data_IF_279398888787
#
_entry.id   IF_279398888787
#
_cell.length_a   1.000
_cell.length_b   1.000
_cell.length_c   1.000
_cell.angle_alpha   90.00
_cell.angle_beta   90.00
_cell.angle_gamma   90.00
#
_symmetry.space_group_name_H-M   'P 1'
#
loop_
_entity.id
_entity.type
_entity.pdbx_description
1 polymer ?
#
# COMPACT_ATOMS: atom_id res chain seq x y z
N UNK A 1 11.90 -10.96 19.52
CA UNK A 1 12.02 -11.35 18.23
C UNK A 1 13.29 -11.84 17.96
N UNK A 2 14.61 -12.30 18.67
CA UNK A 2 15.58 -13.23 18.06
C UNK A 2 15.82 -14.59 18.85
N UNK A 3 14.10 -15.31 19.41
CA UNK A 3 14.11 -16.79 19.42
C UNK A 3 14.21 -17.51 17.71
N UNK A 4 13.59 -17.30 16.58
CA UNK A 4 13.98 -17.66 15.63
C UNK A 4 14.63 -17.02 14.41
N UNK A 5 15.39 -16.00 14.83
CA UNK A 5 16.40 -15.07 13.39
C UNK A 5 15.43 -14.87 12.64
N UNK A 6 13.97 -14.67 12.45
CA UNK A 6 13.21 -14.09 11.47
C UNK A 6 12.94 -12.97 11.25
N UNK A 7 12.74 -12.03 10.45
CA UNK A 7 12.69 -11.03 10.13
C UNK A 7 11.19 -10.81 9.63
N UNK A 8 10.39 -10.27 10.87
CA UNK A 8 9.08 -9.58 9.90
C UNK A 8 9.18 -8.52 9.32
N UNK A 9 8.22 -8.84 7.88
CA UNK A 9 8.49 -7.73 6.86
C UNK A 9 7.43 -7.17 6.66
N UNK A 10 6.20 -7.71 7.42
CA UNK A 10 4.74 -7.39 7.00
C UNK A 10 4.13 -7.32 7.89
N UNK A 11 3.45 -6.83 8.96
CA UNK A 11 2.45 -6.26 10.01
C UNK A 11 1.30 -5.81 9.50
N UNK A 12 0.16 -6.54 9.74
CA UNK A 12 -1.37 -6.11 9.81
C UNK A 12 -2.04 -5.67 10.36
N UNK A 13 -2.87 -4.67 11.04
CA UNK A 13 -3.22 -4.32 11.76
C UNK A 13 -4.40 -4.31 11.45
N UNK A 14 -5.35 -5.13 12.28
CA UNK A 14 -6.80 -4.96 12.56
C UNK A 14 -7.21 -4.88 13.74
N UNK A 15 -8.56 -4.17 13.42
CA UNK A 15 -9.84 -4.09 14.76
C UNK A 15 -10.68 -4.73 14.41
N UNK A 16 -11.56 -5.26 15.48
CA UNK A 16 -12.43 -5.94 15.08
C UNK A 16 -13.77 -4.65 15.26
N UNK A 17 -14.28 -4.94 13.99
CA UNK A 17 -15.77 -3.79 13.57
C UNK A 17 -16.93 -4.36 13.70
N UNK A 18 -17.98 -3.98 14.31
CA UNK A 18 -19.15 -4.74 14.77
C UNK A 18 -19.93 -4.73 12.56
N UNK A 19 -20.19 -5.98 12.32
CA UNK A 19 -21.11 -6.26 10.90
C UNK A 19 -22.61 -6.12 11.17
N UNK A 20 -22.99 -5.35 10.13
CA UNK A 20 -24.67 -4.95 10.37
C UNK A 20 -25.25 -6.64 10.44
N UNK A 21 -26.08 -6.78 11.22
CA UNK A 21 -26.90 -8.28 11.63
C UNK A 21 -25.44 -9.17 11.95
N UNK A 22 -24.53 -9.05 12.91
CA UNK A 22 -23.73 -9.87 13.60
C UNK A 22 -24.24 -9.45 14.98
N UNK A 23 -24.95 -10.90 16.07
CA UNK A 23 -24.88 -11.06 17.11
C UNK A 23 -23.63 -10.95 17.95
N UNK A 24 -22.29 -10.68 16.98
CA UNK A 24 -21.35 -10.34 18.26
C UNK A 24 -20.66 -9.24 18.24
N UNK A 25 -21.15 -9.16 19.73
CA UNK A 25 -20.39 -7.24 20.17
C UNK A 25 -18.93 -7.59 19.72
N UNK A 26 -18.21 -6.46 19.98
CA UNK A 26 -16.47 -6.13 20.57
C UNK A 26 -16.74 -5.61 22.13
N UNK A 27 -16.18 -6.48 23.31
CA UNK A 27 -16.44 -6.54 24.49
C UNK A 27 -15.51 -4.99 24.70
N UNK A 28 -14.60 -5.14 23.76
CA UNK A 28 -13.51 -3.30 23.90
C UNK A 28 -13.38 -3.15 22.81
N UNK A 29 -14.06 -2.35 21.76
CA UNK A 29 -13.77 -1.61 21.14
C UNK A 29 -12.90 -0.40 21.00
N UNK A 30 -11.58 -1.19 19.81
CA UNK A 30 -10.40 -0.29 19.36
C UNK A 30 -11.39 1.17 19.12
N UNK A 31 -10.91 2.56 19.46
CA UNK A 31 -11.18 3.53 19.20
C UNK A 31 -10.21 4.22 18.02
N UNK A 32 -10.65 4.99 17.15
CA UNK A 32 -9.64 5.53 16.08
C UNK A 32 -8.00 6.35 16.67
N UNK A 33 -8.71 6.55 17.27
CA UNK A 33 -6.99 7.07 17.89
C UNK A 33 -6.25 6.04 19.02
N UNK A 34 -6.93 5.54 19.51
CA UNK A 34 -6.13 4.45 20.03
C UNK A 34 -5.63 3.29 18.86
N UNK A 35 -6.42 3.08 17.75
CA UNK A 35 -5.59 2.43 16.70
C UNK A 35 -4.68 3.34 15.95
N UNK A 36 -4.34 4.16 16.10
CA UNK A 36 -3.41 5.16 15.26
C UNK A 36 -2.58 5.06 16.25
N UNK A 37 -2.86 4.86 18.09
CA UNK A 37 -1.16 4.77 18.47
C UNK A 37 -1.13 3.27 18.36
N UNK A 38 -1.57 1.91 18.01
CA UNK A 38 -1.17 0.90 17.97
C UNK A 38 -0.22 1.30 16.40
N UNK A 39 -0.66 1.88 15.36
CA UNK A 39 0.14 2.02 14.22
C UNK A 39 1.60 2.72 14.57
N UNK A 40 1.61 3.77 15.30
CA UNK A 40 2.61 4.82 15.69
C UNK A 40 4.16 3.94 16.86
N UNK A 41 3.24 2.78 17.61
CA UNK A 41 4.02 2.05 18.32
C UNK A 41 4.51 0.80 17.84
N UNK A 42 4.05 0.36 16.48
CA UNK A 42 4.50 -0.55 15.43
C UNK A 42 5.14 -0.35 14.99
N UNK A 43 5.29 1.03 14.47
CA UNK A 43 6.34 1.60 13.78
C UNK A 43 7.70 2.05 14.28
N UNK A 44 7.35 2.53 15.59
CA UNK A 44 8.68 2.54 16.31
C UNK A 44 9.49 1.22 16.87
N UNK A 45 8.32 -0.05 17.06
CA UNK A 45 8.73 -1.16 17.68
C UNK A 45 9.82 -1.94 16.27
N UNK A 46 9.05 -1.53 15.03
CA UNK A 46 9.46 -2.70 13.84
C UNK A 46 9.47 -1.52 13.15
N UNK A 47 11.05 -0.72 12.66
CA UNK A 47 10.89 0.43 11.84
C UNK A 47 10.97 0.11 10.57
N UNK A 48 11.26 -0.86 10.08
CA UNK A 48 11.50 -1.88 8.54
C UNK A 48 10.38 -2.65 8.17
N UNK A 49 9.42 -2.75 9.30
CA UNK A 49 8.39 -3.86 8.61
C UNK A 49 7.05 -2.85 7.86
N UNK A 50 6.39 -3.44 6.64
CA UNK A 50 5.96 -2.74 5.86
C UNK A 50 4.42 -2.74 7.28
N UNK A 51 4.00 -1.91 7.73
CA UNK A 51 2.33 -1.38 8.05
C UNK A 51 1.59 -1.90 7.45
N UNK A 52 0.41 -2.47 7.53
CA UNK A 52 -0.68 -2.57 6.01
C UNK A 52 -1.79 -2.43 7.07
N UNK A 53 -2.87 -1.21 6.59
CA UNK A 53 -4.01 -0.73 6.57
C UNK A 53 -5.08 -1.30 5.52
N UNK A 54 -5.91 -1.62 6.33
CA UNK A 54 -7.14 -2.05 5.44
C UNK A 54 -8.51 -0.69 4.95
N UNK A 55 -9.23 -1.06 3.86
CA UNK A 55 -9.98 -0.56 3.34
C UNK A 55 -11.03 -0.21 3.82
N UNK A 56 -11.01 -1.19 4.63
CA UNK A 56 -12.15 -1.60 5.65
C UNK A 56 -12.25 -0.48 6.66
N UNK A 57 -11.06 0.25 6.83
CA UNK A 57 -11.17 0.96 7.80
C UNK A 57 -11.88 2.81 6.85
N UNK A 58 -12.49 3.89 7.78
CA UNK A 58 -12.54 4.83 6.73
C UNK A 58 -11.47 5.60 6.49
N UNK A 59 -12.15 6.61 4.93
CA UNK A 59 -10.43 7.09 4.42
C UNK A 59 -10.29 7.62 5.08
N UNK A 60 -10.35 8.68 5.93
CA UNK A 60 -9.98 9.36 7.26
C UNK A 60 -8.64 8.95 7.53
N UNK A 61 -9.16 7.66 8.28
CA UNK A 61 -8.03 7.32 9.07
C UNK A 61 -6.85 6.51 7.68
N UNK A 62 -7.11 6.25 6.81
CA UNK A 62 -5.92 5.57 5.80
C UNK A 62 -4.75 7.01 5.71
N UNK A 63 -5.39 8.40 5.74
CA UNK A 63 -4.12 9.27 5.76
C UNK A 63 -3.88 9.64 6.92
N UNK A 64 -4.34 9.63 7.88
CA UNK A 64 -3.99 10.02 9.57
C UNK A 64 -3.09 8.42 10.06
N UNK A 65 -3.19 7.27 9.31
CA UNK A 65 -2.62 5.74 9.29
C UNK A 65 -1.40 6.27 9.23
N UNK A 66 -0.83 6.83 7.50
CA UNK A 66 -0.13 6.90 6.89
C UNK A 66 0.70 7.99 7.08
N UNK A 67 0.78 9.08 7.93
CA UNK A 67 1.10 10.25 8.84
C UNK A 67 1.72 9.59 10.20
N UNK A 68 1.27 8.65 10.66
CA UNK A 68 1.98 7.69 11.96
C UNK A 68 2.81 6.60 11.73
N UNK A 69 3.20 6.15 10.47
CA UNK A 69 3.56 5.22 9.67
C UNK A 69 3.01 4.30 9.10
N UNK A 70 1.79 3.80 8.85
CA UNK A 70 1.67 3.14 8.03
C UNK A 70 1.92 2.72 6.80
N UNK A 71 2.46 1.78 5.80
CA UNK A 71 3.64 2.32 4.65
C UNK A 71 2.77 1.30 3.85
N UNK A 72 1.38 0.55 3.52
CA UNK A 72 0.58 -0.22 2.63
C UNK A 72 -0.86 0.17 2.84
N UNK A 73 -1.56 0.18 2.36
CA UNK A 73 -3.03 0.39 2.12
C UNK A 73 -3.50 -1.18 0.90
N UNK A 74 -4.19 -2.24 1.95
CA UNK A 74 -4.94 -3.25 1.46
C UNK A 74 -6.23 -2.55 0.73
N UNK A 75 -6.11 -2.67 -0.09
CA UNK A 75 -7.66 -2.34 -1.36
C UNK A 75 -8.21 -3.54 -1.91
N UNK A 76 -9.92 -2.78 -2.07
CA UNK A 76 -10.21 -4.14 -2.28
C UNK A 76 -10.62 -5.14 -1.69
N UNK A 77 -10.74 -5.06 -0.06
CA UNK A 77 -11.04 -5.74 0.99
C UNK A 77 -12.61 -6.16 0.92
N UNK A 78 -12.78 -6.94 1.03
CA UNK A 78 -14.11 -7.90 0.93
C UNK A 78 -14.67 -9.11 2.14
N UNK A 79 -15.36 -8.26 2.77
CA UNK A 79 -15.70 -9.61 4.25
C UNK A 79 -16.39 -10.95 3.36
N UNK A 80 -16.71 -10.91 2.33
CA UNK A 80 -17.55 -12.04 1.79
C UNK A 80 -16.51 -13.04 0.62
N UNK A 81 -16.33 -14.23 0.81
CA UNK A 81 -15.26 -14.71 -0.06
C UNK A 81 -16.22 -14.66 -1.56
N UNK A 82 -14.76 -14.13 -2.49
CA UNK A 82 -15.23 -14.43 -3.99
C UNK A 82 -16.66 -13.69 -4.40
N UNK A 83 -15.85 -12.29 -3.45
CA UNK A 83 -17.30 -11.00 -3.93
C UNK A 83 -18.21 -11.28 -4.53
N UNK A 84 -18.67 -12.16 -3.67
CA UNK A 84 -20.45 -12.42 -3.56
C UNK A 84 -20.95 -13.29 -4.78
N UNK A 85 -19.69 -13.83 -5.38
CA UNK A 85 -20.71 -14.37 -7.10
C UNK A 85 -21.15 -15.51 -6.95
N UNK A 86 -21.06 -16.37 -5.61
CA UNK A 86 -22.31 -17.22 -5.19
C UNK A 86 -23.67 -16.57 -4.97
N UNK A 87 -23.87 -15.25 -4.75
CA UNK A 87 -25.11 -14.88 -3.81
C UNK A 87 -25.89 -14.79 -5.61
N UNK A 88 -27.29 -15.25 -5.08
CA UNK A 88 -28.84 -15.14 -6.28
C UNK A 88 -28.85 -13.70 -6.75
N UNK A 89 -28.75 -13.00 -7.41
CA UNK A 89 -29.49 -11.65 -7.64
C UNK A 89 -30.53 -11.40 -6.90
N UNK A 90 -30.03 -10.29 -5.82
CA UNK A 90 -30.65 -9.94 -4.72
C UNK A 90 -31.02 -9.99 -3.39
N UNK A 91 -29.96 -11.10 -3.14
CA UNK A 91 -28.99 -11.59 -2.20
C UNK A 91 -28.25 -10.37 -1.33
N UNK A 92 -28.76 -10.33 -0.12
CA UNK A 92 -27.59 -9.71 0.65
C UNK A 92 -26.41 -10.21 0.74
N UNK A 93 -24.87 -9.41 0.86
CA UNK A 93 -23.98 -9.90 1.41
C UNK A 93 -23.87 -10.15 2.78
N UNK A 94 -24.04 -11.26 3.20
CA UNK A 94 -23.59 -11.42 4.58
C UNK A 94 -22.23 -10.43 5.39
N UNK A 95 -22.79 -9.68 6.48
CA UNK A 95 -21.58 -8.99 7.01
C UNK A 95 -20.95 -8.25 6.28
N UNK A 96 -21.62 -7.19 5.86
CA UNK A 96 -20.88 -5.76 4.75
C UNK A 96 -20.10 -5.25 5.75
N UNK A 97 -18.52 -5.09 5.27
CA UNK A 97 -18.12 -4.55 6.09
C UNK A 97 -17.41 -3.18 5.66
N UNK A 98 -17.29 -2.44 5.51
CA UNK A 98 -16.61 -0.85 5.06
C UNK A 98 -17.44 -1.54 3.42
N UNK A 99 -17.13 -0.19 2.72
CA UNK A 99 -17.56 -0.12 1.14
C UNK A 99 -16.24 -0.73 0.51
N UNK A 100 -16.30 -1.91 -0.53
CA UNK A 100 -15.59 -2.09 -1.95
C UNK A 100 -15.00 -0.95 -2.40
N UNK A 101 -13.48 -0.61 -1.81
CA UNK A 101 -13.29 0.56 -2.63
C UNK A 101 -12.13 0.12 -3.97
N UNK A 102 -12.41 0.44 -5.02
CA UNK A 102 -11.35 0.10 -6.39
C UNK A 102 -10.21 1.21 -5.53
N UNK A 103 -9.11 -0.08 -6.80
CA UNK A 103 -7.81 0.47 -6.22
C UNK A 103 -7.62 2.03 -7.24
N UNK A 104 -8.46 2.26 -7.73
CA UNK A 104 -8.29 3.47 -8.74
C UNK A 104 -8.67 4.97 -7.83
N UNK A 105 -9.55 4.09 -6.62
CA UNK A 105 -10.41 5.38 -5.60
C UNK A 105 -9.04 5.62 -4.17
N UNK A 106 -8.65 4.97 -4.20
CA UNK A 106 -7.73 4.71 -3.44
C UNK A 106 -6.05 5.30 -4.02
N UNK A 107 -6.20 5.20 -4.79
CA UNK A 107 -4.98 5.65 -5.26
C UNK A 107 -5.02 7.83 -5.52
N UNK A 108 -6.38 7.95 -5.92
CA UNK A 108 -6.91 9.01 -6.46
C UNK A 108 -6.39 9.85 -4.68
N UNK A 109 -7.21 9.38 -3.86
CA UNK A 109 -7.12 9.64 -2.48
C UNK A 109 -5.96 9.97 -1.79
N UNK A 110 -4.72 8.75 -1.95
CA UNK A 110 -3.15 9.10 -1.91
C UNK A 110 -3.05 10.17 -2.55
N UNK A 111 -3.05 10.96 -3.68
CA UNK A 111 -2.97 11.40 -4.58
C UNK A 111 -3.09 12.96 -4.04
N UNK A 112 -4.48 12.86 -3.91
CA UNK A 112 -5.00 14.18 -3.69
C UNK A 112 -4.69 14.63 -2.17
N UNK A 113 -5.42 13.91 -1.29
CA UNK A 113 -5.32 14.23 0.31
C UNK A 113 -4.23 13.92 0.82
N UNK A 114 -2.90 12.94 0.77
CA UNK A 114 -1.86 12.23 1.18
C UNK A 114 -0.68 12.96 0.64
N UNK A 115 -0.93 13.24 -0.69
CA UNK A 115 0.39 14.00 -1.83
C UNK A 115 1.04 12.99 -1.79
N UNK A 116 0.53 11.18 -1.83
CA UNK A 116 1.45 10.48 -1.63
C UNK A 116 1.63 9.51 -3.33
N UNK A 117 2.92 9.59 -4.00
CA UNK A 117 3.30 8.46 -4.83
C UNK A 117 2.86 7.03 -4.41
N UNK A 118 1.96 5.93 -4.58
CA UNK A 118 1.37 4.46 -4.45
C UNK A 118 2.92 3.88 -5.31
N UNK A 119 2.97 2.59 -4.67
CA UNK A 119 4.27 1.97 -5.76
C UNK A 119 3.26 0.56 -5.46
N UNK A 120 3.28 0.08 -6.48
CA UNK A 120 3.10 -1.56 -7.24
C UNK A 120 4.35 -2.54 -7.16
N UNK A 121 5.40 -2.07 -6.71
CA UNK A 121 6.76 -2.50 -7.14
C UNK A 121 6.92 -4.25 -6.45
N UNK A 122 7.12 -5.04 -7.08
CA UNK A 122 7.03 -6.74 -6.21
C UNK A 122 8.58 -7.52 -6.50
N UNK A 123 9.63 -6.13 -6.73
CA UNK A 123 10.64 -6.21 -7.02
C UNK A 123 11.40 -6.86 -6.12
N UNK A 124 11.41 -7.13 -4.72
CA UNK A 124 12.02 -7.83 -3.76
C UNK A 124 11.97 -9.55 -3.68
N UNK A 125 10.72 -9.86 -3.53
CA UNK A 125 10.50 -10.88 -3.75
C UNK A 125 10.48 -11.76 -4.62
N UNK A 126 10.74 -10.94 -5.70
CA UNK A 126 11.31 -11.73 -7.17
C UNK A 126 12.39 -11.76 -7.39
N UNK A 127 13.52 -11.12 -6.92
CA UNK A 127 15.38 -10.92 -6.78
C UNK A 127 15.05 -11.81 -5.29
N UNK A 128 14.39 -13.03 -5.27
CA UNK A 128 14.72 -13.69 -3.62
C UNK A 128 15.28 -13.12 -2.06
N UNK A 129 15.04 -11.48 -2.32
CA UNK A 129 15.68 -10.86 -1.66
C UNK A 129 14.80 -10.73 -0.28
N UNK A 130 15.07 -11.84 0.90
CA UNK A 130 14.19 -12.76 1.79
C UNK A 130 14.66 -12.10 3.29
N UNK A 131 14.80 -12.77 4.17
CA UNK A 131 14.96 -13.41 5.51
C UNK A 131 16.27 -12.09 6.12
N UNK A 132 17.30 -12.21 6.17
CA UNK A 132 19.36 -11.33 6.36
C UNK A 132 19.32 -10.98 5.53
N UNK A 133 19.27 -10.95 4.05
CA UNK A 133 19.73 -10.71 2.56
C UNK A 133 18.62 -8.88 3.23
N UNK A 134 17.47 -9.01 3.10
CA UNK A 134 16.44 -8.22 3.37
C UNK A 134 16.57 -7.59 4.14
N UNK A 135 17.25 -7.59 5.13
CA UNK A 135 17.55 -6.63 6.87
C UNK A 135 18.86 -5.97 6.69
N UNK A 136 19.54 -6.76 5.60
CA UNK A 136 20.94 -6.24 5.42
C UNK A 136 20.87 -5.21 4.36
N UNK A 137 20.10 -5.02 3.24
CA UNK A 137 19.86 -4.33 2.54
C UNK A 137 18.92 -2.82 3.27
N UNK A 138 18.32 -3.12 4.32
CA UNK A 138 17.60 -2.06 4.96
C UNK A 138 18.47 -1.19 5.72
N UNK A 139 19.53 -2.02 6.80
CA UNK A 139 20.26 -1.57 7.40
C UNK A 139 21.45 -0.49 6.69
N UNK A 140 21.72 -1.18 5.41
CA UNK A 140 22.84 -0.15 4.65
C UNK A 140 22.00 1.04 3.85
N UNK A 141 20.77 1.01 3.96
CA UNK A 141 20.52 2.11 3.07
C UNK A 141 20.32 1.94 1.86
N UNK A 142 20.72 0.33 1.62
CA UNK A 142 21.01 0.25 0.01
C UNK A 142 19.51 0.62 -0.81
N UNK A 143 18.31 0.38 -0.32
CA UNK A 143 16.91 0.56 -0.52
C UNK A 143 16.58 1.74 -1.27
N UNK A 144 17.11 2.65 -1.25
CA UNK A 144 16.86 4.31 -1.43
C UNK A 144 16.84 4.22 -2.96
N UNK A 145 18.27 3.90 -3.28
CA UNK A 145 18.74 3.95 -4.48
C UNK A 145 17.85 3.19 -6.21
N UNK A 146 17.23 2.25 -5.14
CA UNK A 146 16.08 1.12 -6.14
C UNK A 146 14.95 1.67 -5.40
N UNK A 147 14.23 1.58 -5.18
CA UNK A 147 12.77 1.62 -4.25
C UNK A 147 12.26 2.79 -4.70
N UNK A 148 12.85 4.11 -4.84
CA UNK A 148 12.69 5.01 -5.51
C UNK A 148 11.97 4.76 -7.26
N UNK A 149 13.42 4.62 -7.98
CA UNK A 149 13.03 4.13 -9.31
C UNK A 149 11.71 3.08 -10.09
N UNK A 150 11.99 2.24 -8.97
CA UNK A 150 11.31 0.66 -9.17
C UNK A 150 9.81 1.75 -8.82
N UNK A 151 9.30 1.70 -7.18
CA UNK A 151 8.11 2.88 -7.02
C UNK A 151 7.83 3.63 -8.61
N UNK A 152 8.44 4.45 -8.91
CA UNK A 152 7.98 5.69 -9.96
C UNK A 152 7.29 4.37 -11.13
N UNK A 153 8.64 3.59 -11.87
CA UNK A 153 8.02 2.91 -13.12
C UNK A 153 6.96 1.86 -12.89
N UNK A 154 6.55 1.34 -11.54
CA UNK A 154 5.61 0.60 -11.38
C UNK A 154 4.42 1.58 -11.07
N UNK A 155 4.67 2.78 -10.76
CA UNK A 155 3.15 3.40 -10.82
C UNK A 155 2.44 3.92 -12.32
N UNK A 156 4.19 4.48 -12.88
CA UNK A 156 3.48 4.54 -14.61
C UNK A 156 2.73 3.73 -15.18
N UNK A 157 3.08 2.33 -14.70
CA UNK A 157 2.90 1.20 -15.47
C UNK A 157 1.33 0.93 -15.04
N UNK A 158 1.14 1.77 -13.78
CA UNK A 158 -0.48 1.66 -13.36
C UNK A 158 -1.16 2.98 -13.76
N UNK A 159 -0.80 3.65 -13.90
CA UNK A 159 -1.46 5.11 -14.82
C UNK A 159 -2.05 4.57 -15.93
N UNK A 160 -0.87 4.22 -16.75
CA UNK A 160 -1.21 3.85 -18.13
C UNK A 160 -2.44 2.69 -18.14
N UNK A 161 -2.46 1.77 -17.76
CA UNK A 161 -3.08 0.60 -17.91
C UNK A 161 -4.41 0.56 -16.69
N UNK A 162 -4.27 1.00 -15.99
CA UNK A 162 -5.63 0.92 -14.69
C UNK A 162 -5.91 1.99 -14.43
N UNK A 163 -5.32 3.00 -14.55
CA UNK A 163 -5.83 4.49 -14.12
C UNK A 163 -7.26 5.07 -14.71
N UNK A 164 -7.99 6.06 -14.55
CA UNK A 164 -9.15 6.80 -14.72
C UNK A 164 -8.27 7.75 -15.66
N UNK A 165 -8.89 8.79 -16.30
CA UNK A 165 -8.23 9.55 -16.92
C UNK A 165 -7.98 10.81 -15.90
N UNK A 166 -8.69 10.84 -15.42
CA UNK A 166 -8.41 11.78 -13.87
C UNK A 166 -7.60 11.35 -12.69
N UNK A 167 -7.64 10.26 -12.33
CA UNK A 167 -6.32 9.54 -12.30
C UNK A 167 -5.09 9.74 -12.30
N UNK A 168 -5.13 9.80 -13.75
CA UNK A 168 -3.71 9.54 -14.69
C UNK A 168 -3.12 10.93 -14.76
N UNK A 169 -4.14 11.68 -15.09
CA UNK A 169 -3.49 13.50 -15.02
C UNK A 169 -3.13 13.70 -13.59
N UNK A 170 -3.90 13.42 -12.71
CA UNK A 170 -3.16 13.63 -11.02
C UNK A 170 -1.78 13.10 -10.85
N UNK A 171 -1.43 11.59 -11.42
CA UNK A 171 -0.35 11.07 -11.14
C UNK A 171 0.69 11.93 -11.85
N UNK A 172 -0.03 11.65 -13.22
CA UNK A 172 1.34 12.04 -14.34
C UNK A 172 1.91 12.79 -13.66
N UNK A 173 1.40 14.33 -13.14
CA UNK A 173 2.13 16.11 -12.22
C UNK A 173 2.60 15.44 -10.79
N UNK A 174 2.05 14.36 -9.96
CA UNK A 174 3.15 14.10 -8.89
C UNK A 174 4.55 13.62 -9.56
N UNK A 175 4.33 12.56 -10.60
CA UNK A 175 5.66 11.56 -10.98
C UNK A 175 6.48 12.69 -10.90
N UNK A 176 6.50 13.69 -11.89
CA UNK A 176 6.89 14.64 -12.45
C UNK A 176 7.77 15.33 -11.93
N UNK A 177 6.84 16.24 -10.40
CA UNK A 177 7.39 16.69 -9.29
C UNK A 177 8.40 15.83 -8.43
N UNK A 178 7.96 14.18 -8.57
CA UNK A 178 8.87 13.70 -7.53
C UNK A 178 10.04 13.22 -8.04
N UNK A 179 10.26 13.62 -9.91
CA UNK A 179 11.65 12.96 -10.86
C UNK A 179 12.37 14.34 -9.85
N UNK A 180 11.91 15.20 -10.23
CA UNK A 180 12.43 16.89 -9.63
C UNK A 180 13.20 16.75 -8.48
N UNK A 181 12.72 16.00 -7.55
CA UNK A 181 13.42 15.80 -6.16
C UNK A 181 14.38 14.76 -5.60
N UNK A 182 14.47 13.71 -6.69
CA UNK A 182 15.42 13.02 -7.06
C UNK A 182 17.09 13.24 -7.17
N UNK A 183 17.92 12.51 -6.39
CA UNK A 183 19.18 12.59 -7.17
C UNK A 183 19.38 12.22 -8.31
N UNK A 184 20.54 12.91 -9.16
CA UNK A 184 21.15 12.52 -10.28
C UNK A 184 20.85 10.79 -10.95
N UNK A 185 21.83 10.26 -9.91
CA UNK A 185 21.68 8.90 -9.89
C UNK A 185 20.50 8.12 -10.31
N UNK A 186 19.25 8.60 -8.91
CA UNK A 186 17.89 7.85 -9.00
C UNK A 186 17.09 8.32 -10.21
N UNK A 187 17.18 9.45 -10.72
CA UNK A 187 16.52 9.93 -11.53
C UNK A 187 17.10 9.32 -12.85
N UNK A 188 18.21 9.52 -13.12
CA UNK A 188 18.65 8.20 -14.43
C UNK A 188 18.01 6.69 -14.60
N UNK A 189 18.32 6.28 -13.24
CA UNK A 189 17.90 4.84 -13.59
C UNK A 189 15.70 5.01 -13.41
N UNK A 190 15.41 5.65 -12.74
CA UNK A 190 14.00 6.24 -13.12
C UNK A 190 13.65 6.69 -14.19
N UNK A 191 14.05 7.53 -14.90
CA UNK A 191 14.12 7.81 -16.66
C UNK A 191 14.36 6.56 -17.34
N UNK A 192 15.00 5.47 -16.99
CA UNK A 192 15.22 4.20 -18.30
C UNK A 192 14.36 3.07 -17.89
N UNK A 193 13.92 3.02 -16.87
CA UNK A 193 12.26 2.52 -16.38
C UNK A 193 11.38 3.06 -16.81
N UNK A 194 11.18 4.13 -16.93
CA UNK A 194 9.59 5.03 -17.06
C UNK A 194 9.57 4.65 -18.38
N UNK A 195 11.05 5.04 -19.61
CA UNK A 195 11.11 4.67 -21.00
C UNK A 195 10.65 3.55 -21.36
N UNK A 196 11.05 2.63 -20.29
CA UNK A 196 10.53 1.08 -21.15
C UNK A 196 9.34 0.76 -20.80
N UNK A 197 8.71 1.26 -19.66
CA UNK A 197 7.42 0.90 -19.23
C UNK A 197 6.11 1.74 -20.79
N UNK A 198 7.01 2.73 -20.74
CA UNK A 198 6.14 3.45 -21.55
C UNK A 198 6.38 3.12 -23.36
N UNK A 199 7.20 2.41 -23.69
CA UNK A 199 7.74 1.47 -24.41
C UNK A 199 6.46 0.16 -24.66
N UNK A 200 5.68 -0.11 -23.70
CA UNK A 200 4.88 -1.08 -23.50
C UNK A 200 5.21 -2.70 -22.63
N UNK A 201 6.60 -2.35 -22.25
CA UNK A 201 7.27 -3.13 -21.08
C UNK A 201 6.53 -3.23 -20.33
N UNK A 202 6.47 -4.19 -19.33
CA UNK A 202 5.67 -4.43 -18.15
C UNK A 202 6.76 -5.28 -17.34
N UNK A 203 6.52 -4.72 -15.37
CA UNK A 203 7.02 -5.41 -14.91
C UNK A 203 8.50 -4.76 -14.80
N UNK A 204 9.20 -3.60 -15.12
CA UNK A 204 9.98 -3.33 -15.13
C UNK A 204 10.70 -3.29 -13.85
N UNK A 205 11.84 -3.46 -13.21
CA UNK A 205 12.77 -3.09 -12.26
C UNK A 205 13.90 -3.05 -12.14
N UNK A 206 14.94 -2.97 -11.05
CA UNK A 206 16.40 -2.97 -10.86
C UNK A 206 17.11 -3.21 -9.45
#
# INVERSE_FOLDING_TARGET
MRVYDVACRTVSLHRMRPAPGSQMEAPYPVSDAEYLRCVAIARLAIPYARLVLTTKEPSGLWRDGCGVGASQLLTGSVANPYDGWFLAPGQKVPFPIGEACHVDEVVRFLLEEARHLPSFCAACPRLGRRGQEFLSMVRECGMKSQCGPNSEASFEEFLLHFATPRTREMGERLLVDKLDHMTAQERGAAEKLLQKVRAGRMDEFI
#
